data_IF_503439161093
#
_entry.id   IF_503439161093
#
_cell.length_a   1.000
_cell.length_b   1.000
_cell.length_c   1.000
_cell.angle_alpha   90.00
_cell.angle_beta   90.00
_cell.angle_gamma   90.00
#
_symmetry.space_group_name_H-M   'P 1'
#
loop_
_entity.id
_entity.type
_entity.pdbx_description
1 polymer ?
#
# COMPACT_ATOMS: atom_id res chain seq x y z
N UNK A 1 -51.02 13.67 6.10
CA UNK A 1 -50.19 13.55 4.95
C UNK A 1 -48.46 13.26 5.21
N UNK A 2 -48.28 12.22 4.49
CA UNK A 2 -46.69 11.81 4.55
C UNK A 2 -45.61 12.42 4.32
N UNK A 3 -44.74 13.32 5.57
CA UNK A 3 -43.50 14.10 4.94
C UNK A 3 -42.82 12.73 4.63
N UNK A 4 -42.40 12.90 3.02
CA UNK A 4 -41.57 12.28 2.88
C UNK A 4 -39.91 13.11 2.85
N UNK A 5 -39.33 13.19 4.17
CA UNK A 5 -38.35 13.29 4.27
C UNK A 5 -37.16 13.04 4.06
N UNK A 6 -36.91 12.92 2.49
CA UNK A 6 -35.46 12.38 2.48
C UNK A 6 -34.49 13.36 2.91
N UNK A 7 -33.76 12.45 4.00
CA UNK A 7 -32.48 12.70 4.67
C UNK A 7 -31.39 13.69 3.89
N UNK A 8 -30.98 14.39 4.06
CA UNK A 8 -30.17 15.37 3.65
C UNK A 8 -28.69 15.53 4.46
N UNK A 9 -28.14 14.35 5.38
CA UNK A 9 -27.50 14.61 6.04
C UNK A 9 -26.12 13.99 5.49
N UNK A 10 -25.14 14.96 5.95
CA UNK A 10 -24.19 15.15 4.89
C UNK A 10 -22.82 14.89 6.28
N UNK A 11 -21.59 14.40 6.50
CA UNK A 11 -20.79 15.21 7.23
C UNK A 11 -19.49 14.22 6.79
N UNK A 12 -18.38 15.07 7.04
CA UNK A 12 -17.04 14.82 6.86
C UNK A 12 -16.14 15.44 8.15
N UNK A 13 -15.46 14.50 8.15
CA UNK A 13 -14.18 14.17 9.55
C UNK A 13 -12.98 14.14 8.68
N UNK A 14 -11.80 14.44 9.40
CA UNK A 14 -10.31 14.87 9.18
C UNK A 14 -10.08 14.24 10.20
N UNK A 15 -8.63 13.70 9.64
CA UNK A 15 -7.91 13.12 11.08
C UNK A 15 -6.07 12.98 10.67
N UNK A 16 -5.56 13.52 11.46
CA UNK A 16 -3.85 13.77 11.20
C UNK A 16 -3.12 13.37 12.27
N UNK A 17 -2.24 12.65 12.07
CA UNK A 17 -1.01 11.88 12.61
C UNK A 17 -0.08 11.92 12.03
N UNK A 18 1.34 12.55 12.69
CA UNK A 18 2.33 12.68 12.81
C UNK A 18 3.48 11.96 13.83
N UNK A 19 4.31 10.88 13.56
CA UNK A 19 5.55 10.93 14.31
C UNK A 19 6.63 10.91 13.79
N UNK A 20 7.62 11.13 14.78
CA UNK A 20 8.98 11.09 14.47
C UNK A 20 9.76 10.48 15.33
N UNK A 21 10.75 9.99 14.70
CA UNK A 21 11.60 8.66 15.60
C UNK A 21 12.81 8.76 15.06
N UNK A 22 14.13 8.91 15.86
CA UNK A 22 15.16 9.42 15.51
C UNK A 22 16.02 10.28 14.20
N UNK A 23 14.87 11.19 13.88
CA UNK A 23 14.63 12.07 13.55
C UNK A 23 14.15 11.91 11.82
N UNK A 24 13.34 10.98 11.65
CA UNK A 24 12.71 9.88 10.69
C UNK A 24 11.05 10.85 10.45
N UNK A 25 10.73 11.45 10.01
CA UNK A 25 9.32 11.37 10.31
C UNK A 25 8.41 10.98 9.55
N UNK A 26 7.32 10.27 9.89
CA UNK A 26 5.97 9.74 9.48
C UNK A 26 4.98 10.77 9.33
N UNK A 27 4.12 11.13 8.42
CA UNK A 27 2.91 11.04 8.60
C UNK A 27 1.51 10.34 8.11
N UNK A 28 0.49 10.76 8.60
CA UNK A 28 -1.12 9.99 7.82
C UNK A 28 -1.57 11.28 8.16
N UNK A 29 -2.79 11.59 6.81
CA UNK A 29 -4.03 12.21 7.23
C UNK A 29 -5.51 11.26 6.53
N UNK A 30 -6.27 11.42 6.92
CA UNK A 30 -7.66 10.68 6.55
C UNK A 30 -8.16 11.69 6.49
N UNK A 31 -9.31 11.86 5.34
CA UNK A 31 -10.38 12.58 5.30
C UNK A 31 -11.40 11.77 4.64
N UNK A 32 -12.64 11.65 5.88
CA UNK A 32 -14.09 10.85 5.35
C UNK A 32 -14.76 11.96 4.68
N UNK A 33 -15.96 11.83 3.48
CA UNK A 33 -16.80 12.45 3.29
C UNK A 33 -17.87 11.38 2.94
N UNK A 34 -19.28 12.07 4.01
CA UNK A 34 -20.20 10.81 3.79
C UNK A 34 -21.44 11.31 2.95
N UNK A 35 -22.39 11.38 2.42
CA UNK A 35 -23.50 11.75 1.66
C UNK A 35 -24.87 10.67 1.87
N UNK A 36 -25.66 11.08 1.41
CA UNK A 36 -27.01 10.19 0.61
C UNK A 36 -26.22 9.15 -0.59
N UNK A 37 -25.49 9.48 -1.41
CA UNK A 37 -25.28 8.75 -2.40
C UNK A 37 -23.95 7.76 -1.76
N UNK A 38 -23.23 7.84 -1.19
CA UNK A 38 -21.98 7.00 -0.52
C UNK A 38 -20.99 7.76 0.66
N UNK A 39 -19.84 7.49 0.54
CA UNK A 39 -19.19 7.90 1.25
C UNK A 39 -17.45 7.34 0.58
N UNK A 40 -16.71 8.64 0.88
CA UNK A 40 -15.54 8.90 0.10
C UNK A 40 -14.11 8.98 1.19
N UNK A 41 -13.42 8.38 0.77
CA UNK A 41 -12.11 8.71 2.13
C UNK A 41 -11.11 8.84 1.32
N UNK A 42 -10.34 9.50 1.82
CA UNK A 42 -9.08 10.14 1.11
C UNK A 42 -8.11 10.08 2.22
N UNK A 43 -6.94 9.24 1.90
CA UNK A 43 -5.88 8.92 2.78
C UNK A 43 -4.76 9.59 2.34
N UNK A 44 -3.46 10.20 3.07
CA UNK A 44 -1.99 10.37 2.51
C UNK A 44 -1.16 9.93 3.43
N UNK A 45 -0.20 8.98 2.98
CA UNK A 45 1.01 8.38 3.69
C UNK A 45 1.88 9.20 3.67
N UNK A 46 2.94 9.43 4.74
CA UNK A 46 4.36 10.04 3.95
C UNK A 46 5.13 9.51 4.63
N UNK A 47 6.22 8.34 4.49
CA UNK A 47 7.08 7.69 4.48
C UNK A 47 8.42 8.41 4.37
N UNK A 48 9.75 8.44 5.72
CA UNK A 48 10.64 9.32 5.42
C UNK A 48 11.34 9.14 4.14
N UNK A 49 12.10 10.02 3.46
CA UNK A 49 12.51 9.61 2.42
C UNK A 49 11.88 9.23 1.35
N UNK A 50 10.43 9.01 1.21
CA UNK A 50 9.62 8.81 0.09
C UNK A 50 8.72 9.63 0.05
N UNK A 51 8.45 9.23 -1.79
CA UNK A 51 7.13 10.23 -2.01
C UNK A 51 5.93 10.51 -1.25
N UNK A 52 4.91 10.84 -0.43
CA UNK A 52 3.63 10.49 -0.31
C UNK A 52 2.99 10.05 -1.11
N UNK A 53 2.49 8.86 -0.53
CA UNK A 53 1.58 8.10 -1.04
C UNK A 53 -0.47 8.39 -0.87
N UNK A 54 -1.28 8.78 -1.95
CA UNK A 54 -2.32 8.90 -1.94
C UNK A 54 -3.35 7.89 -2.12
N UNK A 55 -4.19 7.69 -1.42
CA UNK A 55 -5.34 6.42 -1.73
C UNK A 55 -6.55 7.09 -1.34
N UNK A 56 -7.60 6.84 -2.41
CA UNK A 56 -8.86 6.81 -2.86
C UNK A 56 -9.79 5.58 -2.84
N UNK A 57 -10.76 5.98 -1.54
CA UNK A 57 -11.72 4.81 -1.33
C UNK A 57 -12.90 5.52 -1.05
N UNK A 58 -13.63 4.79 -1.90
CA UNK A 58 -15.14 5.04 -2.69
C UNK A 58 -16.41 3.81 -2.07
N UNK A 59 -17.47 4.23 -1.27
CA UNK A 59 -18.36 3.13 -0.64
C UNK A 59 -19.73 3.60 -1.46
N UNK A 60 -20.44 2.82 -1.95
CA UNK A 60 -22.10 3.31 -2.40
C UNK A 60 -22.55 3.10 -0.85
N UNK A 61 -24.26 3.78 -1.25
CA UNK A 61 -25.10 4.41 -0.07
C UNK A 61 -25.08 2.77 0.64
N UNK A 62 -25.17 1.66 0.19
CA UNK A 62 -25.50 0.26 0.51
C UNK A 62 -24.36 -0.63 0.85
N UNK A 63 -23.02 0.61 1.20
CA UNK A 63 -21.71 0.28 1.88
C UNK A 63 -20.87 -0.86 1.52
N UNK A 64 -21.07 -0.76 0.06
CA UNK A 64 -20.09 -1.60 -0.81
C UNK A 64 -19.24 -0.38 -1.41
N UNK A 65 -18.08 -1.41 -1.48
CA UNK A 65 -16.50 -0.34 -2.48
C UNK A 65 -17.25 -0.63 -3.06
N UNK A 66 -17.20 1.12 -3.92
CA UNK A 66 -17.56 1.32 -5.58
C UNK A 66 -15.78 0.98 -5.75
N UNK A 67 -15.20 -0.27 -6.42
CA UNK A 67 -13.93 -0.41 -7.02
C UNK A 67 -13.49 0.45 -8.02
N UNK A 68 -12.79 1.41 -7.74
CA UNK A 68 -12.61 2.37 -8.62
C UNK A 68 -11.08 1.32 -9.75
N UNK A 69 -11.95 1.12 -11.10
CA UNK A 69 -10.99 0.23 -12.00
C UNK A 69 -9.66 1.09 -12.31
N UNK A 70 -8.84 1.28 -11.54
CA UNK A 70 -7.54 1.87 -11.64
C UNK A 70 -6.56 1.06 -10.77
N UNK A 71 -5.99 -0.25 -11.45
CA UNK A 71 -5.19 -0.41 -11.53
C UNK A 71 -4.17 -0.58 -10.69
N UNK A 72 -4.04 -0.22 -8.99
CA UNK A 72 -2.87 0.38 -8.51
C UNK A 72 -3.17 0.10 -6.85
N UNK A 73 -3.35 -0.85 -6.76
CA UNK A 73 -3.04 -1.36 -5.35
C UNK A 73 -2.94 -2.88 -5.56
N UNK A 74 -1.35 -3.20 -5.42
CA UNK A 74 -0.89 -4.48 -6.13
C UNK A 74 -1.35 -5.53 -5.11
N UNK A 75 -2.05 -6.72 -6.55
CA UNK A 75 -1.26 -7.86 -5.83
C UNK A 75 0.22 -8.38 -5.29
N UNK A 76 0.27 -8.31 -4.32
CA UNK A 76 1.53 -8.89 -3.87
C UNK A 76 2.13 -10.27 -5.01
N UNK A 77 2.78 -9.61 -5.74
CA UNK A 77 3.12 -11.01 -7.07
C UNK A 77 4.43 -11.41 -5.67
N UNK A 78 4.18 -12.72 -5.36
CA UNK A 78 4.79 -13.54 -4.05
C UNK A 78 6.12 -13.46 -5.10
N UNK A 79 6.92 -12.71 -5.42
CA UNK A 79 8.20 -12.70 -6.06
C UNK A 79 9.79 -13.86 -5.37
N UNK A 80 8.87 -14.77 -4.54
CA UNK A 80 9.92 -15.50 -3.22
C UNK A 80 10.23 -17.37 -4.58
N UNK A 81 10.03 -17.08 -5.32
CA UNK A 81 10.06 -18.46 -5.99
C UNK A 81 11.06 -18.90 -6.94
N UNK A 82 10.77 -17.76 -8.01
CA UNK A 82 11.17 -17.99 -9.30
C UNK A 82 13.10 -17.55 -9.35
N UNK A 83 13.27 -16.29 -9.18
CA UNK A 83 14.40 -15.33 -9.37
C UNK A 83 15.00 -15.82 -8.02
N UNK A 84 15.23 -16.45 -6.95
CA UNK A 84 15.98 -16.79 -5.86
C UNK A 84 16.59 -17.98 -6.45
N UNK A 85 15.76 -18.67 -6.95
CA UNK A 85 16.65 -20.26 -7.10
C UNK A 85 17.46 -19.94 -8.40
N UNK A 86 17.62 -18.70 -9.26
CA UNK A 86 18.22 -18.64 -9.97
C UNK A 86 19.86 -18.33 -9.82
N UNK A 87 19.60 -17.28 -8.78
CA UNK A 87 20.50 -16.85 -8.04
C UNK A 87 21.37 -17.77 -6.91
N UNK A 88 20.79 -18.43 -6.24
CA UNK A 88 21.28 -19.81 -5.32
C UNK A 88 22.55 -20.07 -5.78
N UNK A 89 21.45 -20.89 -7.32
CA UNK A 89 22.61 -21.71 -8.16
C UNK A 89 23.86 -20.91 -8.28
N UNK A 90 23.83 -19.64 -9.23
CA UNK A 90 25.03 -18.95 -9.70
C UNK A 90 26.25 -18.60 -8.32
N UNK A 91 25.37 -18.44 -7.50
CA UNK A 91 25.94 -18.04 -6.10
C UNK A 91 27.14 -18.93 -5.65
N UNK A 92 26.73 -20.53 -6.02
CA UNK A 92 26.73 -22.05 -5.58
C UNK A 92 28.02 -22.13 -6.24
N UNK A 93 27.67 -22.12 -7.49
CA UNK A 93 28.89 -22.26 -8.88
C UNK A 93 29.94 -21.75 -9.08
N UNK A 94 30.01 -20.13 -8.58
CA UNK A 94 31.12 -19.26 -8.35
C UNK A 94 32.01 -19.67 -6.96
N UNK A 95 31.16 -20.33 -5.83
CA UNK A 95 32.49 -21.00 -4.80
C UNK A 95 32.88 -22.14 -4.63
N UNK A 96 32.09 -23.00 -5.68
CA UNK A 96 33.33 -24.13 -6.08
C UNK A 96 34.08 -24.29 -6.98
N UNK A 97 34.35 -22.76 -7.98
CA UNK A 97 35.03 -22.45 -8.80
C UNK A 97 36.80 -21.99 -8.07
N UNK A 98 36.68 -21.30 -6.92
CA UNK A 98 37.28 -20.34 -6.04
C UNK A 98 38.30 -21.39 -5.44
N UNK A 99 37.02 -22.56 -4.88
CA UNK A 99 37.63 -24.03 -4.41
C UNK A 99 38.52 -24.75 -5.09
N UNK A 100 38.37 -24.97 -6.20
CA UNK A 100 38.92 -25.75 -6.80
C UNK A 100 40.27 -25.00 -7.51
N UNK A 101 40.15 -24.35 -7.48
CA UNK A 101 41.45 -23.21 -7.55
C UNK A 101 42.00 -23.10 -6.62
N UNK A 102 42.12 -23.53 -5.48
CA UNK A 102 42.95 -23.41 -4.21
C UNK A 102 43.33 -24.95 -3.67
N UNK A 103 42.69 -25.51 -4.07
CA UNK A 103 43.61 -26.86 -3.47
C UNK A 103 43.31 -28.33 -4.91
N UNK A 104 43.55 -28.00 -6.13
CA UNK A 104 43.83 -28.60 -7.46
C UNK A 104 45.12 -28.34 -7.45
N UNK A 105 46.04 -28.68 -6.38
CA UNK A 105 47.12 -28.94 -6.36
C UNK A 105 47.52 -31.21 -6.79
N UNK A 106 48.01 -30.86 -8.26
CA UNK A 106 48.53 -32.17 -9.11
C UNK A 106 48.58 -31.35 -10.04
#
# INVERSE_FOLDING_TARGET
MSSNGRSTFQSASYSFSSSTVNGETRSYSESTYSDPSGTRIQRSTQEPGQAPRNERVEFDSAGRRIQDDRSTMGRIEDVTDKEQSDRDREYEERMEDEYAKKEGGA
#
